data_IF_082729935628
#
_entry.id   IF_082729935628
#
_cell.length_a   1.000
_cell.length_b   1.000
_cell.length_c   1.000
_cell.angle_alpha   90.00
_cell.angle_beta   90.00
_cell.angle_gamma   90.00
#
_symmetry.space_group_name_H-M   'P 1'
#
loop_
_entity.id
_entity.type
_entity.pdbx_description
1 polymer ?
#
# COMPACT_ATOMS: atom_id res chain seq x y z
N UNK A 1 -17.40 5.44 -2.87
CA UNK A 1 -17.10 5.22 -1.50
C UNK A 1 -16.24 6.39 -0.58
N UNK A 2 -16.65 6.79 0.26
CA UNK A 2 -15.97 7.43 1.80
C UNK A 2 -14.61 6.82 2.01
N UNK A 3 -13.92 7.20 1.25
CA UNK A 3 -12.36 6.70 2.01
C UNK A 3 -12.08 7.36 3.22
N UNK A 4 -12.40 8.54 3.22
CA UNK A 4 -11.67 8.94 4.18
C UNK A 4 -12.95 9.81 5.36
N UNK A 5 -14.01 9.21 4.95
CA UNK A 5 -15.15 8.74 6.11
C UNK A 5 -15.34 10.94 6.13
N UNK A 6 -15.69 11.48 5.49
CA UNK A 6 -16.00 13.18 5.72
C UNK A 6 -17.84 12.96 5.05
N UNK A 7 -18.01 11.84 4.88
CA UNK A 7 -19.53 12.01 4.34
C UNK A 7 -19.56 12.06 2.79
N UNK A 8 -18.53 12.36 1.92
CA UNK A 8 -18.42 13.05 0.61
C UNK A 8 -18.42 11.59 0.12
N UNK A 9 -18.28 10.88 -1.34
CA UNK A 9 -18.24 9.80 -1.72
C UNK A 9 -16.76 9.81 -2.76
N UNK A 10 -15.75 9.58 -2.70
CA UNK A 10 -15.31 9.75 -3.91
C UNK A 10 -14.83 8.59 -5.04
N UNK A 11 -14.77 8.98 -5.99
CA UNK A 11 -14.19 7.76 -7.51
C UNK A 11 -12.80 7.61 -7.26
N UNK A 12 -12.59 6.17 -7.51
CA UNK A 12 -11.52 5.29 -7.78
C UNK A 12 -10.93 5.77 -9.21
N UNK A 13 -9.92 5.91 -9.47
CA UNK A 13 -9.13 5.87 -10.58
C UNK A 13 -7.55 5.33 -10.49
N UNK A 14 -7.19 4.44 -11.28
CA UNK A 14 -6.29 3.72 -11.14
C UNK A 14 -4.83 4.26 -11.97
N UNK A 15 -3.66 4.46 -10.97
CA UNK A 15 -2.39 4.90 -12.00
C UNK A 15 -1.72 3.80 -12.03
N UNK A 16 -0.82 3.58 -12.92
CA UNK A 16 -0.02 2.47 -12.95
C UNK A 16 1.46 3.05 -12.30
N UNK A 17 1.80 2.14 -11.93
CA UNK A 17 3.44 2.38 -11.05
C UNK A 17 4.01 1.63 -12.39
N UNK A 18 5.31 2.42 -12.13
CA UNK A 18 6.84 2.12 -12.98
C UNK A 18 6.97 0.80 -12.33
N UNK A 19 7.35 -0.14 -13.29
CA UNK A 19 7.81 -0.97 -12.85
C UNK A 19 9.55 -1.04 -13.04
N UNK A 20 10.37 -1.66 -12.37
CA UNK A 20 11.50 -2.09 -12.20
C UNK A 20 12.06 -3.07 -13.62
N UNK A 21 11.29 -3.88 -14.22
CA UNK A 21 11.71 -4.44 -15.06
C UNK A 21 10.27 -4.65 -16.40
N UNK A 22 10.74 -3.95 -17.32
CA UNK A 22 9.83 -4.01 -18.24
C UNK A 22 9.14 -5.54 -19.18
N UNK A 23 9.91 -6.70 -18.94
CA UNK A 23 10.08 -8.24 -19.02
C UNK A 23 8.66 -8.63 -18.88
N UNK A 24 8.31 -7.91 -17.49
CA UNK A 24 6.97 -8.79 -17.53
C UNK A 24 5.85 -8.19 -17.28
N UNK A 25 5.65 -8.26 -19.08
CA UNK A 25 4.57 -7.71 -19.91
C UNK A 25 3.09 -8.23 -18.98
N UNK A 26 1.90 -7.76 -18.13
CA UNK A 26 0.50 -7.99 -17.95
C UNK A 26 0.37 -7.43 -15.98
N UNK A 27 1.28 -7.70 -15.62
CA UNK A 27 1.32 -7.77 -14.29
C UNK A 27 1.52 -6.17 -13.60
N UNK A 28 1.31 -5.08 -14.20
CA UNK A 28 1.51 -4.12 -13.60
C UNK A 28 0.93 -3.40 -12.03
N UNK A 29 1.37 -3.46 -11.07
CA UNK A 29 0.76 -3.12 -10.11
C UNK A 29 0.58 -1.46 -9.98
N UNK A 30 -0.73 -1.47 -9.59
CA UNK A 30 -2.00 0.00 -9.66
C UNK A 30 -1.83 0.57 -8.07
N UNK A 31 -2.10 1.74 -8.19
CA UNK A 31 -2.52 2.76 -7.17
C UNK A 31 -3.57 3.80 -7.49
N UNK A 32 -4.31 3.66 -6.65
CA UNK A 32 -5.38 3.78 -6.50
C UNK A 32 -5.62 5.62 -6.23
N UNK A 33 -5.85 6.62 -7.20
CA UNK A 33 -6.04 7.99 -6.76
C UNK A 33 -8.04 8.06 -6.49
N UNK A 34 -8.13 8.50 -4.79
CA UNK A 34 -9.35 8.73 -4.50
C UNK A 34 -9.17 10.19 -4.35
N UNK A 35 -10.70 10.85 -5.03
CA UNK A 35 -11.14 12.03 -5.50
C UNK A 35 -12.50 12.64 -5.87
N UNK A 36 -12.70 13.81 -5.51
CA UNK A 36 -14.36 13.55 -5.19
C UNK A 36 -14.39 15.41 -6.47
N UNK A 37 -15.61 15.16 -6.91
CA UNK A 37 -16.26 15.72 -7.81
C UNK A 37 -16.77 17.14 -6.83
N UNK A 38 -16.23 18.31 -7.65
CA UNK A 38 -16.72 19.66 -7.08
C UNK A 38 -17.83 20.39 -8.18
N UNK A 39 -18.87 20.97 -7.89
CA UNK A 39 -19.99 21.14 -8.41
C UNK A 39 -19.80 22.07 -9.67
N UNK A 40 -18.56 22.69 -9.97
CA UNK A 40 -18.17 22.81 -11.56
C UNK A 40 -17.27 21.71 -12.28
N UNK A 41 -17.00 20.38 -11.64
CA UNK A 41 -16.70 18.96 -12.55
C UNK A 41 -15.50 18.96 -12.11
N UNK A 42 -14.67 19.99 -10.75
CA UNK A 42 -13.44 19.75 -11.18
C UNK A 42 -13.09 18.50 -9.71
N UNK A 43 -12.38 18.09 -10.06
CA UNK A 43 -11.41 16.87 -9.42
C UNK A 43 -10.68 17.60 -8.24
N UNK A 44 -10.76 17.06 -7.26
CA UNK A 44 -10.12 17.34 -5.91
C UNK A 44 -10.01 16.06 -5.39
N UNK A 45 -8.17 15.49 -5.31
CA UNK A 45 -7.66 14.44 -4.97
C UNK A 45 -7.91 14.54 -3.56
N UNK A 46 -8.47 13.30 -2.76
CA UNK A 46 -8.38 13.62 -1.47
C UNK A 46 -7.38 11.82 -1.06
N UNK A 47 -7.26 11.19 -1.25
CA UNK A 47 -6.39 10.16 -0.60
C UNK A 47 -5.33 9.58 -1.77
N UNK A 48 -4.88 8.56 -1.45
CA UNK A 48 -4.00 7.63 -2.05
C UNK A 48 -3.56 6.35 -1.83
N UNK A 49 -4.32 5.25 -2.49
CA UNK A 49 -4.05 4.28 -1.51
C UNK A 49 -3.36 3.09 -2.30
N UNK A 50 -2.49 2.07 -1.98
CA UNK A 50 -2.55 0.71 -2.63
C UNK A 50 -3.25 -0.61 -2.07
N UNK A 51 -3.91 -0.73 -3.27
CA UNK A 51 -5.32 -2.31 -2.71
C UNK A 51 -4.20 -3.40 -2.84
N UNK A 52 -4.51 -4.62 -2.33
CA UNK A 52 -3.99 -6.21 -2.42
C UNK A 52 -5.18 -6.35 -2.18
N UNK A 53 -5.99 -6.94 -3.42
CA UNK A 53 -7.13 -7.40 -3.24
C UNK A 53 -7.29 -9.15 -2.91
N UNK A 54 -6.06 -9.62 -3.37
CA UNK A 54 -5.63 -10.76 -3.02
C UNK A 54 -5.48 -11.16 -1.48
N UNK A 55 -4.75 -10.53 -0.97
CA UNK A 55 -4.46 -10.86 -0.13
C UNK A 55 -5.20 -9.74 1.34
N UNK A 56 -6.13 -9.12 0.50
CA UNK A 56 -7.12 -8.38 1.77
C UNK A 56 -6.69 -7.63 2.38
N UNK A 57 -5.76 -6.59 1.99
CA UNK A 57 -4.93 -5.47 2.87
C UNK A 57 -5.03 -4.14 1.76
N UNK A 58 -5.16 -3.14 2.57
CA UNK A 58 -4.77 -1.65 1.41
C UNK A 58 -3.67 -0.81 2.40
N UNK A 59 -3.38 -0.20 1.87
CA UNK A 59 -2.26 1.27 2.60
C UNK A 59 -2.56 2.86 2.01
N UNK A 60 -2.64 3.33 3.10
CA UNK A 60 -2.85 5.06 2.19
C UNK A 60 -1.44 5.11 2.21
N UNK A 61 -0.93 5.73 0.90
CA UNK A 61 0.23 5.99 0.67
C UNK A 61 0.48 7.95 1.07
N UNK A 62 1.60 8.56 0.88
CA UNK A 62 2.29 9.62 1.27
C UNK A 62 1.92 10.41 -0.51
N UNK A 63 1.44 11.30 -0.46
CA UNK A 63 0.60 11.98 -1.72
C UNK A 63 2.03 12.55 -2.44
N UNK A 64 2.78 13.00 -1.63
CA UNK A 64 4.29 13.43 -2.07
C UNK A 64 5.04 12.75 -3.13
N UNK A 65 5.02 10.97 -2.58
CA UNK A 65 5.91 9.81 -3.21
C UNK A 65 5.25 9.21 -4.04
N UNK A 66 3.87 9.54 -4.40
CA UNK A 66 3.22 8.46 -5.28
C UNK A 66 3.38 8.68 -6.27
N UNK A 67 3.66 9.50 -7.24
CA UNK A 67 4.34 9.42 -8.48
C UNK A 67 6.03 8.86 -8.66
N UNK A 68 6.90 8.62 -7.76
CA UNK A 68 7.60 7.64 -7.61
C UNK A 68 7.58 6.33 -6.75
N UNK A 69 6.90 6.35 -6.50
CA UNK A 69 6.45 4.75 -5.87
C UNK A 69 6.17 3.61 -7.06
N UNK A 70 6.96 2.41 -6.31
CA UNK A 70 6.35 0.98 -6.90
C UNK A 70 6.42 0.18 -6.20
N UNK A 71 5.49 -0.59 -5.85
CA UNK A 71 5.34 -2.18 -5.22
C UNK A 71 6.04 -3.04 -5.83
N UNK A 72 6.73 -3.82 -5.21
CA UNK A 72 7.11 -5.25 -6.02
C UNK A 72 7.18 -6.35 -4.89
N UNK A 73 6.38 -7.55 -5.98
CA UNK A 73 5.90 -8.63 -4.59
C UNK A 73 7.39 -9.62 -4.96
N UNK A 74 7.79 -9.34 -4.01
CA UNK A 74 9.43 -10.21 -3.67
C UNK A 74 9.19 -12.27 -3.82
N UNK A 75 8.06 -11.80 -2.75
CA UNK A 75 7.76 -14.08 -2.75
C UNK A 75 6.45 -13.86 -2.34
N UNK A 76 6.03 -14.93 -2.36
CA UNK A 76 4.72 -15.25 -1.29
C UNK A 76 4.22 -14.69 0.08
N UNK A 77 3.49 -13.24 -0.40
CA UNK A 77 2.99 -12.93 1.02
C UNK A 77 4.02 -12.01 1.55
N UNK A 78 5.07 -11.14 0.45
CA UNK A 78 6.23 -10.32 0.46
C UNK A 78 5.72 -9.51 -0.76
N UNK A 79 6.02 -7.41 0.21
CA UNK A 79 5.40 -6.91 -0.91
C UNK A 79 6.15 -5.70 -0.57
N UNK A 80 7.22 -5.54 -1.55
CA UNK A 80 8.30 -4.06 -1.06
C UNK A 80 7.92 -3.25 -1.58
N UNK A 81 7.60 -2.18 -0.53
CA UNK A 81 7.10 -0.60 -1.60
C UNK A 81 8.88 0.16 -1.39
N UNK A 82 8.61 0.62 -2.79
CA UNK A 82 10.29 0.93 -2.86
C UNK A 82 10.18 2.44 -3.69
N UNK A 83 11.00 3.14 -3.85
CA UNK A 83 10.64 4.83 -4.60
C UNK A 83 11.90 4.97 -5.49
N UNK A 84 11.59 5.72 -6.68
CA UNK A 84 12.36 5.70 -7.79
C UNK A 84 13.47 7.23 -7.13
N UNK A 85 13.78 7.38 -8.13
CA UNK A 85 14.95 8.56 -7.72
C UNK A 85 14.16 9.82 -8.70
N UNK A 86 14.57 10.84 -8.57
CA UNK A 86 13.76 11.88 -9.63
C UNK A 86 13.65 11.47 -10.93
N UNK A 87 14.96 10.75 -11.16
CA UNK A 87 15.74 10.39 -12.79
C UNK A 87 14.75 8.93 -13.27
N UNK A 88 14.36 8.37 -12.51
CA UNK A 88 13.59 7.21 -12.87
C UNK A 88 14.75 5.87 -13.28
N UNK A 89 16.61 6.21 -12.74
CA UNK A 89 17.33 5.49 -12.76
C UNK A 89 17.21 4.23 -11.86
N UNK A 90 17.34 4.61 -10.60
CA UNK A 90 17.55 3.90 -9.27
C UNK A 90 16.48 3.62 -8.29
N UNK A 91 15.95 2.33 -7.88
CA UNK A 91 14.79 2.02 -7.04
C UNK A 91 15.76 2.23 -5.63
N UNK A 92 15.08 2.29 -4.50
CA UNK A 92 15.37 2.34 -3.52
C UNK A 92 14.16 1.96 -2.45
N UNK A 93 14.51 0.47 -1.68
CA UNK A 93 13.40 -0.21 -1.04
C UNK A 93 13.30 1.16 0.68
N UNK A 94 12.10 1.32 0.37
CA UNK A 94 11.56 2.01 1.95
C UNK A 94 11.02 1.01 2.72
N UNK A 95 10.04 -0.28 2.28
CA UNK A 95 9.52 -0.81 3.71
C UNK A 95 8.71 -2.28 2.88
N UNK A 96 8.93 -3.33 3.73
CA UNK A 96 8.14 -4.13 3.03
C UNK A 96 7.12 -4.84 3.93
N UNK A 97 6.12 -5.07 3.38
CA UNK A 97 4.58 -5.75 4.13
C UNK A 97 4.80 -7.11 4.13
N UNK A 98 4.60 -8.07 4.91
CA UNK A 98 4.77 -9.24 5.18
C UNK A 98 3.34 -9.79 5.27
N UNK A 99 2.91 -10.23 4.94
CA UNK A 99 1.49 -11.68 5.25
C UNK A 99 1.86 -12.70 5.49
N UNK A 100 1.42 -13.12 7.18
CA UNK A 100 2.45 -14.49 7.53
C UNK A 100 1.16 -15.19 8.16
N UNK A 101 1.25 -16.30 7.55
CA UNK A 101 0.27 -17.72 8.40
C UNK A 101 0.84 -18.69 8.96
N UNK A 102 -0.15 -19.75 9.68
CA UNK A 102 0.94 -20.83 10.40
C UNK A 102 1.08 -20.72 11.39
N UNK A 103 1.59 -21.23 12.35
CA UNK A 103 1.53 -21.64 14.02
C UNK A 103 2.93 -20.65 14.34
N UNK A 104 3.57 -20.37 13.36
CA UNK A 104 5.29 -19.09 13.73
C UNK A 104 4.72 -17.90 13.30
N UNK A 105 3.31 -17.67 13.00
CA UNK A 105 3.83 -16.62 12.24
C UNK A 105 3.77 -14.69 13.25
N UNK A 106 3.14 -15.29 14.70
CA UNK A 106 3.40 -14.22 15.65
C UNK A 106 5.36 -13.96 16.22
N UNK A 107 5.88 -15.22 16.12
CA UNK A 107 7.47 -15.27 16.07
C UNK A 107 7.99 -14.52 15.05
N UNK A 108 7.65 -14.20 13.69
CA UNK A 108 8.17 -14.58 12.47
C UNK A 108 7.96 -12.50 12.59
N UNK A 109 6.47 -12.29 12.87
CA UNK A 109 6.18 -10.61 12.45
C UNK A 109 7.48 -10.32 13.43
N UNK A 110 8.05 -10.73 14.91
CA UNK A 110 9.24 -9.68 15.46
C UNK A 110 10.55 -10.19 15.31
N UNK A 111 10.61 -10.99 14.55
CA UNK A 111 12.21 -11.25 14.41
C UNK A 111 12.67 -10.25 13.01
N UNK A 112 14.25 -10.08 13.03
CA UNK A 112 14.52 -9.45 12.05
C UNK A 112 14.08 -7.72 12.33
N UNK A 113 14.22 -7.17 13.28
CA UNK A 113 13.49 -5.60 13.17
C UNK A 113 11.99 -5.54 12.82
N UNK A 114 11.54 -6.90 12.19
CA UNK A 114 10.25 -6.38 11.95
C UNK A 114 8.82 -6.20 13.20
N UNK A 115 8.01 -5.12 12.51
CA UNK A 115 6.91 -5.17 13.71
C UNK A 115 5.89 -5.42 12.91
N UNK A 116 4.84 -5.69 14.18
CA UNK A 116 3.30 -5.88 14.08
C UNK A 116 2.46 -4.90 13.31
N UNK A 117 1.84 -5.01 11.99
CA UNK A 117 0.99 -3.88 11.71
C UNK A 117 -0.65 -4.32 12.08
N UNK A 118 -0.86 -5.15 12.03
CA UNK A 118 -2.22 -6.06 12.36
C UNK A 118 -2.47 -7.45 12.39
N UNK A 119 -3.31 -8.00 13.29
CA UNK A 119 -3.59 -8.92 13.50
C UNK A 119 -4.75 -9.37 13.40
N UNK A 120 -5.03 -10.89 12.79
CA UNK A 120 -6.12 -11.51 12.83
C UNK A 120 -6.22 -12.86 13.52
N UNK A 121 -7.67 -13.74 13.67
CA UNK A 121 -6.88 -14.55 14.16
C UNK A 121 -6.30 -15.65 13.27
N UNK A 122 -6.16 -15.98 12.08
CA UNK A 122 -5.31 -16.73 11.59
C UNK A 122 -3.95 -15.92 10.69
N UNK A 123 -4.10 -14.62 10.50
CA UNK A 123 -3.29 -14.08 10.15
C UNK A 123 -2.25 -12.75 10.56
N UNK A 124 -0.72 -12.47 10.61
CA UNK A 124 -0.17 -11.77 11.13
C UNK A 124 0.38 -10.53 9.61
N UNK A 125 0.04 -9.19 9.85
CA UNK A 125 0.19 -8.29 8.97
C UNK A 125 1.65 -7.68 9.90
N UNK A 126 3.12 -7.97 9.20
CA UNK A 126 3.77 -7.03 9.66
C UNK A 126 4.75 -6.31 8.66
N UNK A 127 5.20 -5.74 9.06
CA UNK A 127 6.40 -4.80 8.01
C UNK A 127 7.49 -4.43 8.58
N UNK A 128 8.62 -4.48 7.76
CA UNK A 128 10.48 -3.99 8.11
C UNK A 128 10.19 -2.99 6.90
N UNK A 129 11.12 -1.76 8.11
CA UNK A 129 11.56 -0.62 7.78
C UNK A 129 12.71 0.02 7.60
N UNK A 130 12.88 0.09 6.11
CA UNK A 130 14.23 0.38 5.89
C UNK A 130 15.14 1.86 6.02
N UNK A 131 16.25 1.97 6.18
CA UNK A 131 16.85 3.21 6.89
C UNK A 131 16.65 4.70 5.32
N UNK A 132 16.30 4.05 3.92
CA UNK A 132 15.80 5.21 3.28
C UNK A 132 14.49 5.36 3.87
N UNK A 133 14.23 5.12 3.89
CA UNK A 133 12.58 5.42 4.79
C UNK A 133 12.14 6.22 5.64
N UNK A 134 13.10 6.40 6.85
CA UNK A 134 13.58 6.78 7.58
C UNK A 134 13.93 8.45 7.63
N UNK A 135 14.68 8.44 6.79
CA UNK A 135 15.85 9.64 5.95
C UNK A 135 14.35 10.47 5.42
N UNK A 136 13.08 10.03 5.41
CA UNK A 136 11.66 10.62 4.92
C UNK A 136 10.75 10.82 5.88
N UNK A 137 11.19 10.19 7.04
CA UNK A 137 10.41 10.38 8.02
C UNK A 137 9.10 9.79 8.23
N UNK A 138 9.34 8.49 6.99
CA UNK A 138 7.98 7.39 7.37
C UNK A 138 8.74 6.49 8.56
N UNK A 139 7.70 6.52 9.90
CA UNK A 139 7.75 5.90 10.96
C UNK A 139 7.18 4.40 10.94
N UNK A 140 7.23 3.46 12.11
CA UNK A 140 6.50 2.67 12.34
C UNK A 140 5.55 3.35 12.75
N UNK A 141 4.92 4.12 13.32
CA UNK A 141 3.64 4.42 13.48
C UNK A 141 3.06 4.96 12.31
N UNK A 142 3.77 5.60 11.23
CA UNK A 142 3.34 6.18 10.39
C UNK A 142 2.56 4.76 9.72
N UNK A 143 3.60 4.01 9.46
CA UNK A 143 2.67 2.58 8.82
C UNK A 143 1.52 1.96 9.44
N UNK A 144 1.58 1.74 10.09
CA UNK A 144 0.66 1.10 11.37
C UNK A 144 -0.57 1.87 11.29
N UNK A 145 -0.36 3.20 10.93
CA UNK A 145 -1.84 3.97 10.90
C UNK A 145 -1.87 3.62 9.92
N UNK A 146 -1.49 3.71 8.57
CA UNK A 146 -1.33 3.84 7.31
C UNK A 146 -2.34 2.00 7.08
N UNK A 147 -2.04 1.71 7.59
CA UNK A 147 -2.04 -0.20 7.08
C UNK A 147 -4.17 -0.61 7.41
N UNK A 148 -4.81 -1.07 6.63
CA UNK A 148 -6.03 -1.31 6.84
C UNK A 148 -6.40 -2.30 6.07
N UNK A 149 -7.23 -3.01 6.73
CA UNK A 149 -7.78 -4.62 6.10
C UNK A 149 -9.14 -4.42 4.76
N UNK A 150 -9.28 -4.89 4.22
CA UNK A 150 -9.88 -4.35 3.42
C UNK A 150 -11.82 -4.85 3.45
N UNK A 151 -12.43 -4.01 3.96
CA UNK A 151 -13.91 -4.71 4.16
C UNK A 151 -14.67 -5.73 3.37
N UNK A 152 -15.42 -6.81 3.93
CA UNK A 152 -15.73 -7.40 3.34
C UNK A 152 -16.96 -6.97 2.41
N UNK A 153 -17.53 -5.96 2.85
CA UNK A 153 -18.86 -5.18 1.87
C UNK A 153 -18.20 -4.77 0.39
N UNK A 154 -16.91 -4.37 0.05
CA UNK A 154 -15.99 -3.70 -0.42
C UNK A 154 -15.42 -5.11 -1.77
N UNK A 155 -15.75 -6.49 -0.67
CA UNK A 155 -15.66 -7.47 -2.35
C UNK A 155 -16.62 -7.42 -3.18
N UNK A 156 -17.89 -7.66 -2.93
CA UNK A 156 -18.39 -7.79 -3.60
C UNK A 156 -19.18 -7.79 -4.65
N UNK A 157 -19.28 -6.23 -4.74
CA UNK A 157 -20.24 -5.64 -5.67
C UNK A 157 -21.05 -6.28 -5.89
N UNK A 158 -22.18 -7.10 -5.07
CA UNK A 158 -23.45 -7.96 -5.32
C UNK A 158 -23.92 -7.24 -4.68
N UNK A 159 -24.63 -6.69 -5.33
CA UNK A 159 -25.73 -5.32 -4.72
C UNK A 159 -27.12 -6.44 -5.14
#
# INVERSE_FOLDING_TARGET
EDIDGDGVLELPSLISMRAPTMERSGEREHLIRWYALAADGSEHDKRFTYHNYLQGWYMELDPELVDRLCVVPEDTGRYAFCLWDRGYRELSKLWTVYVLTGEDRSSIAAEDGRFQLMKTDSVVYAAYLEEAALRLDITQEFLTNSFFLIQSDWKTGEM
#
